data_IF_835775022263
#
_entry.id   IF_835775022263
#
_cell.length_a   1.000
_cell.length_b   1.000
_cell.length_c   1.000
_cell.angle_alpha   90.00
_cell.angle_beta   90.00
_cell.angle_gamma   90.00
#
_symmetry.space_group_name_H-M   'P 1'
#
loop_
_entity.id
_entity.type
_entity.pdbx_description
1 polymer ?
#
# COMPACT_ATOMS: atom_id res chain seq x y z
N UNK A 1 25.61 31.01 11.96
CA UNK A 1 25.04 31.96 11.23
C UNK A 1 24.45 30.90 10.24
N UNK A 2 23.04 32.06 9.33
CA UNK A 2 22.06 31.18 8.74
C UNK A 2 22.72 30.52 7.72
N UNK A 3 24.29 30.57 7.41
CA UNK A 3 24.20 29.16 6.19
C UNK A 3 25.33 28.44 6.89
N UNK A 4 25.21 28.39 8.20
CA UNK A 4 25.71 27.32 9.14
C UNK A 4 24.68 26.20 9.43
N UNK A 5 23.69 27.15 9.70
CA UNK A 5 22.17 26.14 9.75
C UNK A 5 21.64 25.34 8.78
N UNK A 6 21.63 26.24 7.71
CA UNK A 6 21.15 25.55 6.30
C UNK A 6 22.27 24.38 5.70
N UNK A 7 23.57 24.20 6.10
CA UNK A 7 24.25 23.42 5.84
C UNK A 7 24.06 22.00 7.11
N UNK A 8 23.88 22.54 8.09
CA UNK A 8 23.97 21.58 9.34
C UNK A 8 22.25 20.53 9.03
N UNK A 9 21.14 21.46 8.15
CA UNK A 9 19.88 20.92 8.08
C UNK A 9 20.34 20.02 6.70
N UNK A 10 20.78 20.27 5.51
CA UNK A 10 21.38 19.67 4.61
C UNK A 10 22.14 18.01 4.91
N UNK A 11 22.86 18.49 5.70
CA UNK A 11 23.43 17.31 6.27
C UNK A 11 22.92 16.31 6.84
N UNK A 12 21.83 16.84 7.60
CA UNK A 12 21.27 15.91 8.43
C UNK A 12 19.91 15.30 7.50
N UNK A 13 19.43 16.19 6.76
CA UNK A 13 18.36 15.58 6.05
C UNK A 13 19.18 14.13 4.55
N UNK A 14 20.37 14.39 4.12
CA UNK A 14 21.23 13.37 4.01
C UNK A 14 21.65 12.31 4.47
N UNK A 15 21.85 12.50 5.70
CA UNK A 15 22.37 11.40 6.71
C UNK A 15 20.95 10.45 6.82
N UNK A 16 19.79 11.23 7.31
CA UNK A 16 18.79 10.34 6.83
C UNK A 16 18.33 9.85 5.79
N UNK A 17 18.31 10.27 4.58
CA UNK A 17 18.26 9.53 3.38
C UNK A 17 19.34 8.45 3.26
N UNK A 18 20.53 8.47 3.14
CA UNK A 18 21.24 7.60 3.66
C UNK A 18 20.96 6.19 4.64
N UNK A 19 20.43 6.48 5.55
CA UNK A 19 20.08 5.53 6.66
C UNK A 19 19.06 4.69 6.21
N UNK A 20 17.96 5.58 5.77
CA UNK A 20 16.54 4.78 5.01
C UNK A 20 16.71 3.61 4.20
N UNK A 21 17.83 4.74 3.03
CA UNK A 21 18.54 3.39 1.96
C UNK A 21 19.16 2.18 2.38
N UNK A 22 20.16 2.22 3.37
CA UNK A 22 20.47 0.95 4.19
C UNK A 22 19.66 0.29 4.91
N UNK A 23 18.89 0.99 5.49
CA UNK A 23 18.08 0.18 6.65
C UNK A 23 16.83 -0.49 5.31
N UNK A 24 16.44 0.08 4.33
CA UNK A 24 15.55 -0.75 3.08
C UNK A 24 16.54 -1.84 2.18
N UNK A 25 17.72 -1.62 2.33
CA UNK A 25 18.35 -2.37 1.14
C UNK A 25 18.65 -3.94 2.53
N UNK A 26 18.91 -3.33 3.67
CA UNK A 26 18.98 -5.02 4.45
C UNK A 26 18.03 -5.54 4.66
N UNK A 27 16.62 -4.68 5.18
CA UNK A 27 14.96 -5.18 4.84
C UNK A 27 14.99 -6.28 3.70
N UNK A 28 15.47 -6.06 2.24
CA UNK A 28 14.65 -6.41 1.14
C UNK A 28 15.63 -7.76 1.41
N UNK A 29 17.18 -7.44 1.38
CA UNK A 29 17.46 -8.62 1.92
C UNK A 29 17.51 -9.84 2.39
N UNK A 30 16.71 -9.49 4.26
CA UNK A 30 16.40 -10.57 4.52
C UNK A 30 14.80 -10.75 4.00
N UNK A 31 13.82 -10.40 3.13
CA UNK A 31 12.71 -10.71 2.96
C UNK A 31 13.08 -11.65 1.62
N UNK A 32 14.14 -11.25 0.60
CA UNK A 32 14.42 -12.30 -0.14
C UNK A 32 15.34 -13.59 0.12
N UNK A 33 15.91 -13.71 0.79
CA UNK A 33 16.60 -14.66 1.75
C UNK A 33 15.34 -15.68 2.18
N UNK A 34 14.75 -15.35 2.62
CA UNK A 34 13.61 -16.03 2.99
C UNK A 34 12.95 -17.15 2.34
N UNK A 35 12.46 -16.82 0.66
CA UNK A 35 12.15 -17.00 -0.21
C UNK A 35 12.95 -18.39 -0.77
N UNK A 36 14.03 -17.59 -0.79
CA UNK A 36 15.64 -17.96 -1.46
C UNK A 36 15.77 -19.53 -0.52
N UNK A 37 15.47 -19.36 0.75
CA UNK A 37 15.63 -21.17 1.85
C UNK A 37 14.44 -21.85 1.92
N UNK A 38 13.25 -21.68 1.44
CA UNK A 38 12.52 -22.22 1.15
C UNK A 38 12.41 -23.00 -0.24
N UNK A 39 13.02 -22.25 -1.50
CA UNK A 39 13.26 -22.55 -2.82
C UNK A 39 14.08 -23.93 -2.83
N UNK A 40 15.50 -23.55 -1.80
CA UNK A 40 16.60 -24.64 -1.63
C UNK A 40 15.83 -25.70 -1.10
N UNK A 41 15.31 -25.38 -0.02
CA UNK A 41 14.73 -26.85 0.84
C UNK A 41 13.82 -27.56 0.20
N UNK A 42 12.72 -27.29 -0.51
CA UNK A 42 11.99 -27.29 -1.79
C UNK A 42 12.35 -28.27 -3.09
N UNK A 43 13.64 -27.90 -3.17
CA UNK A 43 14.06 -28.13 -4.37
C UNK A 43 15.41 -29.72 -4.13
N UNK A 44 15.63 -29.41 -2.61
CA UNK A 44 16.50 -30.69 -1.84
C UNK A 44 15.71 -31.66 -1.88
N UNK A 45 14.08 -31.15 -0.90
CA UNK A 45 13.03 -32.72 -1.13
C UNK A 45 12.88 -32.95 -2.24
N UNK A 46 12.73 -32.36 -3.38
CA UNK A 46 11.93 -32.38 -4.76
C UNK A 46 12.47 -33.95 -5.51
N UNK A 47 14.14 -33.36 -4.98
CA UNK A 47 15.03 -35.05 -5.92
C UNK A 47 15.04 -36.33 -5.17
N UNK A 48 14.56 -35.85 -3.80
CA UNK A 48 14.71 -37.12 -3.21
C UNK A 48 13.22 -38.00 -2.66
N UNK A 49 12.12 -36.92 -3.42
CA UNK A 49 10.89 -37.61 -3.36
C UNK A 49 10.08 -38.55 -4.40
N UNK A 50 9.92 -39.55 -4.50
CA UNK A 50 8.62 -40.02 -5.60
C UNK A 50 7.64 -39.94 -5.26
N UNK A 51 6.96 -39.63 -4.23
CA UNK A 51 5.33 -39.13 -4.48
C UNK A 51 5.29 -38.19 -4.90
N UNK A 52 4.25 -38.55 -6.02
CA UNK A 52 3.47 -37.71 -6.89
C UNK A 52 2.43 -36.67 -6.57
N UNK A 53 2.03 -36.39 -5.23
CA UNK A 53 0.86 -35.74 -4.67
C UNK A 53 1.89 -34.66 -3.91
N UNK A 54 2.84 -35.16 -3.52
CA UNK A 54 4.34 -34.02 -2.36
C UNK A 54 4.74 -33.74 -3.44
N UNK A 55 5.68 -34.26 -4.75
CA UNK A 55 6.25 -33.36 -6.21
C UNK A 55 5.38 -32.40 -6.25
N UNK A 56 3.70 -32.22 -6.77
CA UNK A 56 3.00 -30.91 -7.09
C UNK A 56 2.89 -30.17 -5.83
N UNK A 57 2.68 -30.52 -4.56
CA UNK A 57 2.94 -29.29 -3.24
C UNK A 57 4.43 -28.41 -3.70
N UNK A 58 5.50 -29.26 -3.81
CA UNK A 58 6.98 -28.63 -3.73
C UNK A 58 6.78 -27.81 -5.28
N UNK A 59 6.33 -28.05 -6.14
CA UNK A 59 6.63 -27.43 -7.54
C UNK A 59 5.60 -26.20 -7.39
N UNK A 60 4.44 -26.62 -6.42
CA UNK A 60 3.79 -24.97 -6.18
C UNK A 60 4.10 -24.30 -5.36
N UNK A 61 4.84 -24.61 -4.65
CA UNK A 61 5.82 -23.72 -3.42
C UNK A 61 7.39 -23.17 -4.10
N UNK A 62 7.65 -23.49 -4.63
CA UNK A 62 8.80 -23.26 -5.83
C UNK A 62 8.89 -22.13 -6.72
N UNK A 63 7.08 -22.40 -7.75
CA UNK A 63 6.62 -21.50 -7.88
C UNK A 63 5.89 -19.60 -7.47
N UNK A 64 4.99 -20.65 -6.46
CA UNK A 64 4.97 -19.02 -5.12
C UNK A 64 5.87 -18.20 -4.68
N UNK A 65 7.28 -18.84 -5.10
CA UNK A 65 7.88 -18.52 -4.25
C UNK A 65 9.21 -17.53 -5.02
N UNK A 66 9.15 -17.97 -6.46
CA UNK A 66 9.68 -17.20 -7.50
C UNK A 66 8.76 -16.02 -7.68
N UNK A 67 7.72 -16.48 -7.82
CA UNK A 67 6.87 -15.34 -7.90
C UNK A 67 6.44 -14.11 -7.12
N UNK A 68 6.57 -14.35 -5.51
CA UNK A 68 7.40 -13.51 -4.17
C UNK A 68 8.14 -13.01 -4.95
N UNK A 69 9.87 -13.39 -5.22
CA UNK A 69 10.56 -12.38 -5.49
C UNK A 69 10.50 -11.78 -6.51
N UNK A 70 10.11 -12.07 -7.67
CA UNK A 70 9.56 -11.14 -8.72
C UNK A 70 8.98 -9.93 -8.32
N UNK A 71 8.15 -10.11 -7.49
CA UNK A 71 7.00 -8.76 -6.81
C UNK A 71 8.04 -7.89 -5.61
N UNK A 72 8.79 -8.48 -5.01
CA UNK A 72 9.35 -7.67 -4.34
C UNK A 72 10.77 -7.14 -4.75
N UNK A 73 11.09 -7.90 -5.87
CA UNK A 73 11.96 -6.66 -6.89
C UNK A 73 11.44 -5.47 -7.67
N UNK A 74 10.28 -6.13 -8.11
CA UNK A 74 9.55 -5.06 -9.24
C UNK A 74 8.95 -4.20 -8.05
N UNK A 75 8.47 -4.07 -7.01
CA UNK A 75 7.90 -3.17 -5.91
C UNK A 75 9.36 -2.42 -4.90
N UNK A 76 10.49 -2.68 -5.30
CA UNK A 76 11.03 -1.95 -4.93
C UNK A 76 11.60 -1.44 -5.68
N UNK A 77 11.74 -1.34 -7.29
CA UNK A 77 12.16 -0.79 -8.23
C UNK A 77 11.64 0.19 -8.55
N UNK A 78 10.14 -0.03 -8.42
CA UNK A 78 9.06 0.99 -8.43
C UNK A 78 9.44 2.36 -7.10
N UNK A 79 9.12 1.95 -6.01
CA UNK A 79 9.68 2.67 -5.13
C UNK A 79 10.73 3.70 -5.56
N UNK A 80 12.13 3.08 -5.62
CA UNK A 80 13.31 3.31 -6.00
C UNK A 80 13.10 4.46 -7.18
N UNK A 81 12.31 4.28 -8.11
CA UNK A 81 11.63 5.48 -9.72
C UNK A 81 10.80 6.91 -9.15
N UNK A 82 10.00 6.32 -7.80
CA UNK A 82 9.16 6.88 -7.05
C UNK A 82 9.83 8.46 -6.57
N UNK A 83 10.74 7.62 -5.65
CA UNK A 83 11.86 8.61 -4.68
C UNK A 83 12.67 9.26 -5.24
N UNK A 84 13.03 9.17 -6.91
CA UNK A 84 13.86 10.05 -7.67
C UNK A 84 12.61 11.06 -8.09
N UNK A 85 11.76 10.46 -8.56
CA UNK A 85 10.32 11.51 -9.55
C UNK A 85 10.04 12.54 -8.50
N UNK A 86 9.46 12.07 -6.92
CA UNK A 86 9.22 12.60 -6.12
C UNK A 86 10.37 14.28 -6.13
N UNK A 87 11.45 13.99 -5.96
CA UNK A 87 12.49 15.52 -6.34
C UNK A 87 12.03 16.23 -6.95
N UNK A 88 11.39 15.86 -8.40
CA UNK A 88 11.06 16.64 -9.79
C UNK A 88 9.78 17.38 -9.13
N UNK A 89 9.09 16.87 -8.73
CA UNK A 89 7.22 17.05 -8.74
C UNK A 89 6.79 18.23 -7.81
N UNK A 90 6.12 18.95 -8.09
CA UNK A 90 5.72 19.78 -7.17
C UNK A 90 4.13 19.84 -6.56
N UNK A 91 3.77 20.26 -5.82
CA UNK A 91 2.77 20.17 -5.05
C UNK A 91 1.71 21.27 -5.42
N UNK A 92 0.95 21.04 -5.83
CA UNK A 92 -0.07 21.89 -6.57
C UNK A 92 -1.71 21.99 -5.97
N UNK A 93 -2.48 22.60 -5.89
CA UNK A 93 -3.80 23.10 -5.15
C UNK A 93 -4.92 22.30 -6.45
N UNK A 94 -5.19 20.86 -6.22
CA UNK A 94 -6.06 20.22 -7.24
C UNK A 94 -7.01 19.76 -6.41
N UNK A 95 -8.26 19.64 -6.84
CA UNK A 95 -9.62 18.39 -6.76
C UNK A 95 -9.77 17.44 -6.90
N UNK A 96 -9.38 16.80 -5.57
CA UNK A 96 -9.52 15.33 -5.16
C UNK A 96 -10.26 14.47 -5.98
N UNK A 97 -11.52 14.85 -6.09
CA UNK A 97 -12.44 14.15 -7.14
C UNK A 97 -12.63 13.59 -7.91
N UNK A 98 -12.26 13.82 -8.86
CA UNK A 98 -11.98 13.73 -10.44
C UNK A 98 -10.89 12.33 -10.64
N UNK A 99 -9.81 12.47 -9.77
CA UNK A 99 -8.95 11.74 -9.48
C UNK A 99 -9.16 10.56 -9.10
N UNK A 100 -9.87 10.48 -7.55
CA UNK A 100 -10.72 9.58 -7.02
C UNK A 100 -11.41 8.85 -8.10
N UNK A 101 -12.52 9.20 -8.05
CA UNK A 101 -13.35 8.68 -9.55
C UNK A 101 -13.09 8.10 -10.33
N UNK A 102 -11.56 8.60 -11.36
CA UNK A 102 -10.94 7.78 -12.57
C UNK A 102 -10.63 6.32 -11.69
N UNK A 103 -10.07 6.40 -10.86
CA UNK A 103 -9.29 5.22 -10.15
C UNK A 103 -10.53 4.29 -9.67
N UNK A 104 -11.45 4.74 -9.11
CA UNK A 104 -12.80 4.04 -8.94
C UNK A 104 -13.22 3.32 -9.86
N UNK A 105 -13.36 4.08 -10.77
CA UNK A 105 -14.06 3.28 -12.22
C UNK A 105 -12.77 2.35 -12.96
N UNK A 106 -11.62 2.48 -13.07
CA UNK A 106 -10.65 1.32 -14.04
C UNK A 106 -10.80 0.01 -12.84
N UNK A 107 -10.66 0.46 -11.69
CA UNK A 107 -10.78 -0.39 -10.74
C UNK A 107 -12.29 -1.62 -10.85
N UNK A 108 -13.18 -0.66 -10.98
CA UNK A 108 -14.61 -1.59 -11.02
C UNK A 108 -14.35 -2.42 -12.40
N UNK A 109 -13.89 -1.32 -13.60
CA UNK A 109 -13.58 -2.70 -15.01
C UNK A 109 -12.84 -3.50 -15.11
N UNK A 110 -12.39 -3.46 -13.80
CA UNK A 110 -11.17 -4.57 -13.79
C UNK A 110 -11.57 -6.02 -12.91
N UNK A 111 -12.19 -5.87 -11.69
CA UNK A 111 -12.70 -6.89 -10.52
C UNK A 111 -13.82 -6.92 -10.53
N UNK A 112 -14.98 -5.79 -11.16
CA UNK A 112 -16.24 -6.55 -11.29
C UNK A 112 -16.60 -7.92 -12.18
N UNK A 113 -15.76 -8.06 -12.69
CA UNK A 113 -15.75 -9.14 -13.81
C UNK A 113 -14.69 -9.91 -13.33
N UNK A 114 -13.64 -10.28 -12.34
CA UNK A 114 -13.01 -10.75 -12.30
C UNK A 114 -13.78 -11.62 -10.87
N UNK A 115 -14.00 -10.73 -10.02
CA UNK A 115 -14.29 -10.90 -7.96
C UNK A 115 -15.71 -10.72 -8.18
N UNK A 116 -16.45 -10.15 -8.80
CA UNK A 116 -18.14 -9.96 -8.67
C UNK A 116 -17.93 -8.61 -7.74
N UNK A 117 -16.90 -7.79 -7.24
CA UNK A 117 -16.85 -7.20 -6.06
C UNK A 117 -17.17 -5.81 -6.67
N UNK A 118 -17.59 -4.76 -6.09
CA UNK A 118 -18.67 -3.95 -6.23
C UNK A 118 -17.43 -2.62 -5.56
N UNK A 119 -17.10 -1.32 -6.26
CA UNK A 119 -16.30 -0.41 -5.73
C UNK A 119 -17.53 0.99 -5.94
N UNK A 120 -17.44 1.38 -5.13
CA UNK A 120 -18.66 2.41 -4.96
C UNK A 120 -17.97 3.88 -4.37
N UNK A 121 -18.23 5.12 -5.18
CA UNK A 121 -17.82 6.25 -4.38
C UNK A 121 -18.89 7.13 -3.89
N UNK A 122 -18.57 7.28 -3.17
CA UNK A 122 -19.13 8.64 -2.09
C UNK A 122 -19.05 9.68 -1.70
N UNK A 123 -19.77 10.53 -1.84
CA UNK A 123 -19.42 12.03 -1.08
C UNK A 123 -20.93 13.23 -0.81
N UNK A 124 -20.55 14.08 -0.17
CA UNK A 124 -21.65 14.72 0.19
C UNK A 124 -22.12 16.06 -0.64
N UNK A 125 -21.61 15.90 -2.44
CA UNK A 125 -22.32 16.25 -3.48
C UNK A 125 -22.21 17.96 -3.65
N UNK A 126 -22.41 18.45 -2.27
CA UNK A 126 -22.10 20.07 -2.02
C UNK A 126 -20.87 20.40 -1.84
N UNK A 127 -19.95 19.93 -1.97
CA UNK A 127 -18.36 20.23 -1.43
C UNK A 127 -17.39 20.11 -2.94
N UNK A 128 -16.44 21.09 -2.99
CA UNK A 128 -15.16 20.57 -3.66
C UNK A 128 -13.83 20.52 -2.73
N UNK A 129 -13.43 19.30 -3.20
CA UNK A 129 -12.15 18.79 -2.12
C UNK A 129 -10.83 19.17 -2.73
N UNK A 130 -10.72 20.47 -2.33
CA UNK A 130 -9.13 21.35 -2.81
C UNK A 130 -8.31 20.52 -1.48
N UNK A 131 -7.17 20.36 -2.14
CA UNK A 131 -5.60 19.99 -1.22
C UNK A 131 -4.94 20.60 -2.15
N UNK A 132 -3.75 20.82 -1.24
CA UNK A 132 -2.41 20.68 -1.97
C UNK A 132 -1.54 19.55 -2.05
N UNK A 133 -1.32 19.24 -3.41
CA UNK A 133 -0.98 18.01 -3.11
C UNK A 133 -0.37 17.66 -5.03
N UNK A 134 0.18 16.19 -4.88
CA UNK A 134 0.47 15.83 -6.52
C UNK A 134 -0.66 15.04 -7.22
N UNK A 135 -0.74 15.39 -8.04
CA UNK A 135 -2.29 13.98 -9.10
C UNK A 135 -1.66 12.16 -8.44
N UNK A 136 -0.49 12.36 -9.43
CA UNK A 136 -0.18 10.64 -9.99
C UNK A 136 -0.16 10.31 -8.54
N UNK A 137 0.26 10.93 -7.40
CA UNK A 137 0.58 10.37 -6.18
C UNK A 137 -0.69 10.06 -5.34
N UNK A 138 -1.63 11.18 -5.38
CA UNK A 138 -2.69 10.58 -4.99
C UNK A 138 -3.76 9.38 -5.53
N UNK A 139 -3.56 9.25 -6.80
CA UNK A 139 -3.83 8.23 -7.84
C UNK A 139 -3.59 7.10 -6.77
N UNK A 140 -1.83 6.80 -6.79
CA UNK A 140 -1.01 5.57 -6.14
C UNK A 140 -1.57 5.40 -5.32
N UNK A 141 -1.84 6.39 -3.29
CA UNK A 141 -2.57 6.20 -2.67
C UNK A 141 -3.76 5.67 -2.77
N UNK A 142 -4.90 5.59 -3.72
CA UNK A 142 -6.25 5.53 -3.69
C UNK A 142 -5.93 3.93 -4.15
N UNK A 143 -5.50 3.89 -5.14
CA UNK A 143 -4.61 2.57 -5.82
C UNK A 143 -4.41 1.41 -4.94
N UNK A 144 -3.14 1.74 -3.87
CA UNK A 144 -2.74 0.93 -3.09
C UNK A 144 -3.59 -0.07 -2.10
N UNK A 145 -4.94 1.40 -1.25
CA UNK A 145 -6.06 1.44 -0.72
C UNK A 145 -6.77 0.34 -1.03
N UNK A 146 -7.02 0.72 -2.19
CA UNK A 146 -8.02 -0.38 -3.24
C UNK A 146 -8.07 -1.97 -3.24
N UNK A 147 -6.33 -1.24 -3.72
CA UNK A 147 -5.92 -3.20 -3.83
C UNK A 147 -6.29 -3.83 -2.30
N UNK A 148 -5.61 -3.17 -1.46
CA UNK A 148 -5.92 -4.08 -0.33
C UNK A 148 -7.13 -4.02 0.02
N UNK A 149 -7.74 -3.21 -0.14
CA UNK A 149 -9.66 -3.61 0.30
C UNK A 149 -10.06 -4.55 -0.17
N UNK A 150 -9.52 -5.02 -1.91
CA UNK A 150 -10.14 -5.64 -2.49
C UNK A 150 -9.26 -7.04 -2.27
N UNK A 151 -8.19 -7.32 -1.69
CA UNK A 151 -6.93 -8.17 -1.82
C UNK A 151 -7.87 -9.06 0.08
N UNK A 152 -8.72 -8.51 1.17
CA UNK A 152 -8.92 -8.64 2.20
C UNK A 152 -9.97 -8.73 2.00
N UNK A 153 -11.11 -8.32 0.91
CA UNK A 153 -12.31 -8.93 0.97
C UNK A 153 -13.02 -10.32 0.44
N UNK A 154 -13.84 -10.82 0.16
CA UNK A 154 -14.05 -11.69 -0.46
C UNK A 154 -14.91 -11.78 -1.39
N UNK A 155 -15.04 -12.53 -2.46
CA UNK A 155 -16.25 -12.43 -3.49
C UNK A 155 -17.16 -11.98 -3.18
N UNK A 156 -17.73 -11.38 -4.70
CA UNK A 156 -19.00 -10.72 -4.37
C UNK A 156 -19.43 -9.52 -2.65
N UNK A 157 -18.47 -8.61 -2.41
CA UNK A 157 -18.33 -7.67 -1.57
C UNK A 157 -18.16 -6.55 -2.16
N UNK A 158 -18.28 -5.23 -1.35
CA UNK A 158 -18.55 -4.30 -1.44
C UNK A 158 -17.34 -3.46 -0.65
N UNK A 159 -16.41 -2.58 -1.63
CA UNK A 159 -15.42 -1.77 -1.26
C UNK A 159 -16.21 0.09 -1.19
N UNK A 160 -15.95 0.91 -0.05
CA UNK A 160 -16.55 1.99 -0.45
C UNK A 160 -15.35 2.70 -0.46
N UNK A 161 -15.29 3.71 -0.97
CA UNK A 161 -13.83 5.16 -1.04
C UNK A 161 -15.36 6.42 -0.94
N UNK A 162 -15.40 7.00 0.22
CA UNK A 162 -16.16 7.75 0.86
C UNK A 162 -14.72 9.41 0.89
N UNK A 163 -15.42 10.37 0.28
CA UNK A 163 -15.08 11.68 0.76
C UNK A 163 -15.90 13.05 1.23
N UNK A 164 -15.57 13.63 2.44
CA UNK A 164 -15.81 13.87 3.19
C UNK A 164 -15.10 15.43 3.56
N UNK A 165 -15.63 16.64 3.91
CA UNK A 165 -14.77 17.42 4.73
C UNK A 165 -15.30 17.81 6.24
N UNK A 166 -14.52 18.31 6.88
CA UNK A 166 -14.45 18.50 7.99
C UNK A 166 -14.53 20.01 8.29
N UNK A 167 -15.01 20.23 9.66
CA UNK A 167 -15.66 21.46 9.75
C UNK A 167 -14.72 22.82 9.84
N UNK A 168 -13.28 22.09 10.01
CA UNK A 168 -11.80 23.17 9.81
C UNK A 168 -11.50 23.03 7.90
N UNK A 169 -12.30 22.43 7.28
CA UNK A 169 -11.79 22.43 5.85
C UNK A 169 -10.80 21.52 5.31
N UNK A 170 -10.88 20.63 6.23
CA UNK A 170 -9.75 19.06 6.03
C UNK A 170 -10.90 18.14 5.33
N UNK A 171 -10.20 17.80 4.15
CA UNK A 171 -10.44 16.74 3.56
C UNK A 171 -10.13 15.25 3.95
N UNK A 172 -11.23 14.52 4.05
CA UNK A 172 -11.27 13.31 4.73
C UNK A 172 -10.96 12.35 3.17
N UNK A 173 -10.36 11.23 3.20
CA UNK A 173 -10.37 10.14 2.41
C UNK A 173 -11.05 8.54 3.09
N UNK A 174 -11.65 8.11 3.07
CA UNK A 174 -11.79 6.59 3.27
C UNK A 174 -11.93 5.64 2.55
N UNK A 175 -11.78 4.47 2.40
CA UNK A 175 -11.52 3.81 2.17
C UNK A 175 -11.84 2.41 3.00
N UNK A 176 -13.39 1.74 2.86
CA UNK A 176 -14.05 1.02 3.60
C UNK A 176 -14.04 -0.23 2.84
N UNK A 177 -13.46 -1.15 3.82
CA UNK A 177 -13.92 -2.91 3.21
C UNK A 177 -15.02 -3.66 3.60
N UNK A 178 -15.09 -4.63 3.32
CA UNK A 178 -15.80 -5.79 4.01
C UNK A 178 -14.98 -6.95 4.09
N UNK A 179 -13.97 -6.77 4.55
CA UNK A 179 -13.00 -8.54 4.91
C UNK A 179 -13.20 -8.37 6.53
N UNK A 180 -12.18 -8.99 7.37
CA UNK A 180 -12.37 -9.59 8.18
C UNK A 180 -12.09 -8.44 9.11
N UNK A 181 -11.34 -7.40 8.85
CA UNK A 181 -10.95 -6.30 10.00
C UNK A 181 -9.29 -7.03 10.16
N UNK A 182 -9.08 -5.77 11.30
CA UNK A 182 -7.72 -5.86 11.98
C UNK A 182 -7.67 -6.90 13.34
N UNK A 183 -7.26 -7.60 13.58
CA UNK A 183 -7.10 -8.54 14.44
C UNK A 183 -5.98 -7.96 15.57
N UNK A 184 -5.37 -7.17 15.33
CA UNK A 184 -4.19 -6.48 15.81
C UNK A 184 -4.74 -5.00 16.84
N UNK A 185 -4.65 -4.80 17.67
CA UNK A 185 -5.14 -3.73 18.73
C UNK A 185 -3.85 -2.57 18.18
N UNK A 186 -3.19 -2.42 17.80
CA UNK A 186 -1.95 -2.03 17.04
C UNK A 186 -1.82 -1.78 15.90
N UNK A 187 -2.87 -0.98 15.00
CA UNK A 187 -2.77 -0.60 13.59
C UNK A 187 -1.52 -0.07 13.49
N UNK A 188 -0.69 0.26 13.53
CA UNK A 188 0.21 1.49 13.56
C UNK A 188 1.18 0.43 12.48
N UNK A 189 1.50 -1.07 13.11
CA UNK A 189 2.63 -1.50 12.26
C UNK A 189 2.03 -1.95 11.16
N UNK A 190 0.76 -2.30 10.45
CA UNK A 190 0.52 -2.57 9.17
C UNK A 190 0.90 -1.41 8.11
N UNK A 191 1.63 0.11 8.51
CA UNK A 191 1.91 0.93 7.65
C UNK A 191 3.50 0.25 7.42
N UNK A 192 4.15 -0.56 8.83
CA UNK A 192 5.49 -1.30 8.28
C UNK A 192 5.90 -1.66 6.96
N UNK A 193 6.99 -1.97 6.77
CA UNK A 193 7.89 -2.47 5.34
C UNK A 193 7.69 -4.02 5.73
N UNK A 194 7.70 -4.69 3.89
CA UNK A 194 7.50 -6.05 4.08
C UNK A 194 6.18 -6.59 5.46
N UNK A 195 5.37 -6.15 6.08
CA UNK A 195 4.31 -6.14 7.10
C UNK A 195 3.43 -6.84 6.37
N UNK A 196 3.10 -8.14 6.35
CA UNK A 196 1.91 -8.90 6.28
C UNK A 196 1.07 -9.82 6.95
N UNK A 197 0.03 -9.68 7.33
CA UNK A 197 -0.89 -10.50 8.19
C UNK A 197 -2.07 -11.36 7.17
N UNK A 198 -1.46 -12.53 6.49
CA UNK A 198 -2.07 -13.25 5.34
C UNK A 198 -1.62 -14.37 5.44
N UNK A 199 -1.97 -15.32 6.45
CA UNK A 199 -1.71 -17.09 6.91
C UNK A 199 -1.88 -17.97 5.29
N UNK A 200 -3.09 -17.68 4.81
CA UNK A 200 -3.56 -18.25 3.48
C UNK A 200 -2.94 -17.70 2.27
N UNK A 201 -2.42 -16.38 2.20
CA UNK A 201 -2.05 -15.65 0.85
C UNK A 201 -0.56 -15.02 1.12
N UNK A 202 0.30 -15.87 2.32
CA UNK A 202 1.37 -15.46 2.63
C UNK A 202 2.22 -15.14 1.02
N UNK A 203 2.90 -13.81 0.87
CA UNK A 203 3.43 -13.89 -0.47
C UNK A 203 2.99 -13.52 -1.75
N UNK A 204 1.90 -13.24 -1.63
CA UNK A 204 0.75 -12.96 -2.94
C UNK A 204 1.12 -11.50 -2.92
N UNK A 205 1.47 -10.34 -2.02
CA UNK A 205 2.15 -8.97 -1.56
C UNK A 205 2.87 -8.87 -1.01
N UNK A 206 3.61 -8.04 -1.93
CA UNK A 206 5.02 -7.36 -1.31
C UNK A 206 5.17 -7.34 0.46
N UNK A 207 3.69 -6.81 1.01
CA UNK A 207 3.85 -5.60 1.91
C UNK A 207 4.32 -4.25 2.35
N UNK A 208 4.86 -3.54 0.65
CA UNK A 208 4.91 -2.56 0.84
C UNK A 208 4.10 -1.46 0.41
N UNK A 209 2.59 -2.13 -0.05
CA UNK A 209 1.71 -1.38 -0.25
C UNK A 209 1.24 0.29 0.51
N UNK A 210 1.25 -0.43 1.80
CA UNK A 210 0.68 0.32 3.07
C UNK A 210 1.77 1.33 3.34
N UNK A 211 2.92 0.94 3.36
CA UNK A 211 3.93 1.39 3.56
C UNK A 211 4.53 2.71 2.49
N UNK A 212 4.13 2.61 1.12
CA UNK A 212 4.02 2.99 0.64
C UNK A 212 3.03 4.56 0.52
N UNK A 213 1.51 3.95 0.64
CA UNK A 213 0.79 4.86 1.09
C UNK A 213 1.18 5.86 2.55
N UNK A 214 1.80 5.60 3.37
CA UNK A 214 1.85 6.13 4.39
C UNK A 214 3.03 7.55 4.09
N UNK A 215 4.02 6.61 3.54
CA UNK A 215 5.47 7.99 2.95
C UNK A 215 4.67 9.24 1.98
N UNK A 216 3.43 8.29 1.23
CA UNK A 216 3.25 9.65 0.47
C UNK A 216 2.43 10.31 1.28
N UNK A 217 1.47 9.97 1.95
CA UNK A 217 0.62 10.95 2.90
C UNK A 217 1.68 11.93 3.52
N UNK A 218 2.55 11.46 4.47
CA UNK A 218 3.11 12.16 5.08
C UNK A 218 4.17 13.29 3.62
N UNK A 219 4.34 12.73 2.52
CA UNK A 219 4.46 13.82 1.73
C UNK A 219 3.63 14.95 1.64
N UNK A 220 2.69 14.38 1.72
CA UNK A 220 1.18 15.70 1.58
C UNK A 220 0.86 16.40 3.11
N UNK A 221 1.88 16.28 4.14
CA UNK A 221 1.31 16.69 5.57
C UNK A 221 -0.18 16.03 5.90
N UNK A 222 -0.43 14.96 5.17
CA UNK A 222 -1.45 14.40 5.82
C UNK A 222 -1.39 13.01 7.26
N UNK A 223 -2.81 13.21 7.64
CA UNK A 223 -2.54 12.02 8.43
C UNK A 223 -3.28 10.75 8.03
N UNK A 224 -2.96 9.40 8.02
CA UNK A 224 -3.42 8.25 7.71
C UNK A 224 -3.69 7.74 9.14
N UNK A 225 -5.09 6.81 9.22
CA UNK A 225 -5.36 6.13 10.29
C UNK A 225 -6.32 5.05 9.73
N UNK A 226 -5.95 3.56 10.66
CA UNK A 226 -6.14 2.04 10.29
C UNK A 226 -7.13 1.81 11.54
N UNK A 227 -8.03 1.40 11.41
CA UNK A 227 -9.42 0.90 12.10
C UNK A 227 -10.32 -0.06 11.72
N UNK A 228 -10.78 -0.81 12.47
CA UNK A 228 -12.20 -1.56 12.27
C UNK A 228 -12.86 -0.52 11.79
N UNK A 229 -14.40 -0.82 10.99
CA UNK A 229 -15.22 -0.50 10.77
C UNK A 229 -16.29 -0.49 11.95
N UNK A 230 -17.31 0.48 12.19
CA UNK A 230 -18.26 0.88 13.20
C UNK A 230 -19.21 0.18 12.72
N UNK A 231 -19.57 -0.24 11.72
CA UNK A 231 -20.98 -0.26 11.06
C UNK A 231 -21.52 -2.26 10.83
N UNK A 232 -20.26 -2.32 10.63
CA UNK A 232 -19.86 -3.62 10.13
C UNK A 232 -19.10 -4.50 10.49
N UNK A 233 -19.05 -5.86 9.87
CA UNK A 233 -17.25 -6.43 9.95
C UNK A 233 -16.63 -5.81 8.43
N UNK A 234 -15.10 -5.37 8.73
CA UNK A 234 -14.23 -4.87 7.87
C UNK A 234 -13.34 -3.86 8.50
N UNK A 235 -12.76 -3.40 7.13
CA UNK A 235 -11.63 -2.68 7.76
C UNK A 235 -12.11 -0.95 7.24
N UNK A 236 -11.18 -0.20 8.09
CA UNK A 236 -11.43 1.17 7.42
C UNK A 236 -10.38 1.90 7.35
N UNK A 237 -9.43 2.32 6.14
CA UNK A 237 -8.00 3.31 6.43
C UNK A 237 -8.90 4.98 6.12
N UNK A 238 -7.99 5.69 6.52
CA UNK A 238 -8.80 7.22 6.72
C UNK A 238 -7.72 7.71 6.36
N UNK A 239 -7.73 8.85 5.45
CA UNK A 239 -6.61 9.81 5.38
C UNK A 239 -7.29 11.30 5.48
N UNK A 240 -6.40 11.83 6.23
CA UNK A 240 -6.98 13.50 6.42
C UNK A 240 -5.86 14.56 6.17
N UNK A 241 -6.25 14.96 5.31
CA UNK A 241 -5.44 16.03 4.28
C UNK A 241 -5.55 17.12 4.52
N UNK A 242 -4.93 18.48 4.72
CA UNK A 242 -4.67 19.61 5.52
C UNK A 242 -5.77 20.36 4.44
N UNK A 243 -6.25 21.86 4.83
CA UNK A 243 -6.72 22.89 4.19
C UNK A 243 -5.83 22.61 2.95
N UNK A 244 -6.09 23.04 1.86
CA UNK A 244 -5.50 23.78 0.99
C UNK A 244 -5.32 25.39 0.45
#
# INVERSE_FOLDING_TARGET
GLLSNSLDDMTLELQKRISHAENFSTDLVHEIRNPLASLKSASEILQDTNDIDQRIKLINILSHDVQRIERLITDYSQMLKDEVALSKEKIKKLDIEPIIKSVVDDFNNIYKLKKGIKISYENDKKNKYFINGIENRIEQIVANLLENAISFSGDNKNVIVKVSKLRDDKVVVNVLDEGHGFIEKDTNKIFNRFYSNRPDKFGQHSGLGLNIVKNLVDLHNAIIKASNRADKKGASMEIIFPKA
#
